data_IF_785960106314
#
_entry.id   IF_785960106314
#
_cell.length_a   1.000
_cell.length_b   1.000
_cell.length_c   1.000
_cell.angle_alpha   90.00
_cell.angle_beta   90.00
_cell.angle_gamma   90.00
#
_symmetry.space_group_name_H-M   'P 1'
#
loop_
_entity.id
_entity.type
_entity.pdbx_description
1 polymer ?
#
# COMPACT_ATOMS: atom_id res chain seq x y z
N UNK A 1 24.71 10.27 -6.34
CA UNK A 1 22.97 9.32 -5.79
C UNK A 1 22.50 8.17 -6.33
N UNK A 2 23.18 7.61 -7.61
CA UNK A 2 22.65 6.48 -8.76
C UNK A 2 23.39 5.45 -8.06
N UNK A 3 24.68 5.77 -6.97
CA UNK A 3 25.41 4.50 -6.77
C UNK A 3 24.32 3.75 -5.14
N UNK A 4 23.48 4.55 -4.64
CA UNK A 4 23.39 3.96 -3.46
C UNK A 4 22.02 2.86 -3.13
N UNK A 5 20.93 3.55 -4.29
CA UNK A 5 19.85 2.06 -4.85
C UNK A 5 20.48 1.35 -5.16
N UNK A 6 22.05 0.75 -6.04
CA UNK A 6 22.43 -0.06 -6.42
C UNK A 6 23.01 -1.25 -5.32
N UNK A 7 22.77 -0.65 -3.79
CA UNK A 7 23.45 -1.25 -2.80
C UNK A 7 22.26 -1.96 -2.28
N UNK A 8 21.29 -1.39 -2.29
CA UNK A 8 19.62 -1.84 -0.92
C UNK A 8 19.26 -3.11 -1.58
N UNK A 9 20.06 -2.71 -3.49
CA UNK A 9 19.35 -4.34 -3.99
C UNK A 9 19.96 -5.56 -4.32
N UNK A 10 20.63 -5.55 -3.46
CA UNK A 10 21.77 -6.79 -3.54
C UNK A 10 21.56 -7.40 -2.87
N UNK A 11 21.10 -7.09 -1.02
CA UNK A 11 21.10 -7.74 0.04
C UNK A 11 19.79 -9.20 0.24
N UNK A 12 18.93 -8.84 -0.58
CA UNK A 12 17.68 -9.92 -0.04
C UNK A 12 17.75 -11.08 -1.34
N UNK A 13 18.64 -11.94 -1.08
CA UNK A 13 18.00 -13.11 -2.09
C UNK A 13 16.44 -13.31 -1.85
N UNK A 14 15.51 -13.23 -3.10
CA UNK A 14 15.41 -13.77 -4.04
C UNK A 14 14.35 -14.41 -3.79
N UNK A 15 13.00 -14.15 -3.03
CA UNK A 15 11.67 -14.79 -3.21
C UNK A 15 10.48 -14.11 -2.88
N UNK A 16 10.53 -12.45 -2.94
CA UNK A 16 9.84 -11.75 -1.89
C UNK A 16 8.79 -11.59 -3.05
N UNK A 17 8.29 -11.75 -4.12
CA UNK A 17 6.85 -11.05 -4.98
C UNK A 17 6.44 -11.86 -5.74
N UNK A 18 5.83 -13.08 -5.26
CA UNK A 18 5.18 -13.94 -5.85
C UNK A 18 3.36 -12.95 -6.60
N UNK A 19 3.77 -12.00 -7.03
CA UNK A 19 2.36 -11.20 -7.48
C UNK A 19 2.91 -9.51 -7.80
N UNK A 20 3.84 -9.59 -9.04
CA UNK A 20 3.78 -8.02 -10.09
C UNK A 20 4.23 -6.76 -9.20
N UNK A 21 4.18 -6.66 -8.18
CA UNK A 21 4.41 -5.13 -7.42
C UNK A 21 5.72 -5.26 -6.83
N UNK A 22 6.65 -4.24 -7.25
CA UNK A 22 7.60 -4.05 -6.92
C UNK A 22 7.99 -4.12 -5.57
N UNK A 23 8.91 -4.12 -4.56
CA UNK A 23 9.29 -3.75 -3.37
C UNK A 23 8.78 -2.71 -3.18
N UNK A 24 9.22 -1.86 -3.75
CA UNK A 24 9.15 0.09 -3.96
C UNK A 24 7.87 0.35 -3.63
N UNK A 25 6.54 -0.21 -4.16
CA UNK A 25 5.56 0.36 -4.25
C UNK A 25 4.51 -0.65 -2.72
N UNK A 26 5.09 -1.30 -2.54
CA UNK A 26 4.82 -1.99 -0.94
C UNK A 26 5.08 -1.32 0.25
N UNK A 27 6.30 -1.00 0.04
CA UNK A 27 6.99 0.07 1.07
C UNK A 27 6.24 1.62 0.74
N UNK A 28 6.10 2.16 -0.26
CA UNK A 28 5.27 3.38 -0.45
C UNK A 28 3.52 3.06 0.40
N UNK A 29 2.75 1.95 -0.52
CA UNK A 29 1.73 1.48 0.34
C UNK A 29 1.66 1.22 1.45
N UNK A 30 2.30 0.58 2.34
CA UNK A 30 2.72 0.72 4.04
C UNK A 30 2.13 1.98 4.34
N UNK A 31 3.01 3.09 3.66
CA UNK A 31 2.93 4.67 4.06
C UNK A 31 1.62 5.05 3.86
N UNK A 32 0.95 4.74 3.15
CA UNK A 32 -0.43 5.15 2.72
C UNK A 32 -1.19 4.76 3.80
N UNK A 33 -1.83 6.43 3.74
CA UNK A 33 -2.97 6.75 4.90
C UNK A 33 -4.24 6.65 4.83
N UNK A 34 -5.08 4.96 3.90
CA UNK A 34 -5.70 4.81 3.83
C UNK A 34 -7.17 4.90 4.53
N UNK A 35 -7.04 5.03 5.94
CA UNK A 35 -8.04 5.34 7.00
C UNK A 35 -8.19 6.31 6.65
N UNK A 36 -7.70 7.70 6.69
CA UNK A 36 -7.73 8.97 6.62
C UNK A 36 -8.08 9.46 5.35
N UNK A 37 -8.32 8.93 4.41
CA UNK A 37 -8.06 9.23 2.73
C UNK A 37 -9.79 8.63 2.42
N UNK A 38 -10.15 7.67 3.32
CA UNK A 38 -11.46 6.80 2.21
C UNK A 38 -12.17 7.44 2.51
N UNK A 39 -12.65 8.65 3.44
CA UNK A 39 -13.96 9.60 3.93
C UNK A 39 -14.36 10.20 3.00
N UNK A 40 -13.07 11.27 2.45
CA UNK A 40 -13.49 12.23 1.10
C UNK A 40 -13.72 11.43 0.22
N UNK A 41 -12.37 9.97 -0.19
CA UNK A 41 -12.81 9.86 -1.59
C UNK A 41 -14.65 9.20 -1.61
N UNK A 42 -15.05 8.68 -0.75
CA UNK A 42 -16.68 8.22 -0.05
C UNK A 42 -17.70 9.37 -0.66
N UNK A 43 -16.90 10.25 0.42
CA UNK A 43 -18.14 11.58 -0.42
C UNK A 43 -17.89 12.31 -1.62
N UNK A 44 -16.81 12.26 -2.22
CA UNK A 44 -16.77 12.57 -3.77
C UNK A 44 -17.42 11.52 -4.62
N UNK A 45 -17.72 10.15 -4.52
CA UNK A 45 -18.35 9.26 -4.68
C UNK A 45 -19.60 9.47 -4.69
N UNK A 46 -19.74 9.38 -3.46
CA UNK A 46 -21.37 9.75 -3.15
C UNK A 46 -22.15 10.67 -3.67
N UNK A 47 -21.70 12.11 -4.70
CA UNK A 47 -21.88 12.92 -5.62
C UNK A 47 -22.08 12.20 -6.71
N UNK A 48 -21.48 11.42 -7.02
CA UNK A 48 -21.19 11.07 -8.26
C UNK A 48 -21.85 10.03 -9.17
N UNK A 49 -22.08 9.12 -8.06
CA UNK A 49 -22.23 7.65 -7.98
C UNK A 49 -22.91 6.92 -6.47
N UNK A 50 -24.25 7.80 -6.33
CA UNK A 50 -24.95 7.30 -5.06
C UNK A 50 -24.91 5.82 -4.29
N UNK A 51 -25.48 5.36 -5.83
CA UNK A 51 -25.49 3.81 -5.75
C UNK A 51 -23.56 2.69 -5.25
N UNK A 52 -23.10 3.51 -5.37
CA UNK A 52 -21.94 2.80 -5.32
C UNK A 52 -21.23 2.92 -3.78
N UNK A 53 -21.72 3.91 -3.09
CA UNK A 53 -21.19 4.13 -1.14
C UNK A 53 -21.47 3.00 -0.50
N UNK A 54 -22.58 2.13 -0.42
CA UNK A 54 -22.96 1.04 0.66
C UNK A 54 -21.41 -0.11 0.19
N UNK A 55 -21.31 -0.58 -1.26
CA UNK A 55 -20.39 -1.39 -1.68
C UNK A 55 -19.24 -0.92 -1.49
N UNK A 56 -18.64 0.36 -1.67
CA UNK A 56 -17.79 0.83 -1.16
C UNK A 56 -16.95 0.74 0.44
N UNK A 57 -17.98 1.37 1.14
CA UNK A 57 -18.22 0.95 2.85
C UNK A 57 -17.77 -0.28 2.87
N UNK A 58 -18.74 -1.43 2.39
CA UNK A 58 -18.54 -2.75 2.66
C UNK A 58 -17.34 -3.41 2.05
N UNK A 59 -16.90 -3.30 1.05
CA UNK A 59 -15.42 -3.29 0.61
C UNK A 59 -14.34 -2.98 1.12
N UNK A 60 -14.05 -1.17 1.53
CA UNK A 60 -13.53 -1.30 3.17
C UNK A 60 -13.51 -1.24 4.55
N UNK A 61 -14.51 -2.06 4.62
CA UNK A 61 -14.70 -2.45 6.48
C UNK A 61 -14.08 -3.81 6.31
N UNK A 62 -14.43 -4.71 5.24
CA UNK A 62 -13.79 -6.44 4.70
C UNK A 62 -12.42 -6.12 5.00
N UNK A 63 -11.58 -4.63 3.77
CA UNK A 63 -10.58 -4.59 3.74
C UNK A 63 -9.54 -4.43 5.10
N UNK A 64 -10.81 -3.66 5.67
CA UNK A 64 -9.65 -3.24 7.02
C UNK A 64 -9.69 -3.95 8.11
N UNK A 65 -10.76 -4.74 8.23
CA UNK A 65 -10.92 -5.94 9.13
C UNK A 65 -9.51 -7.10 8.65
N UNK A 66 -9.02 -7.29 7.35
CA UNK A 66 -8.29 -8.92 6.88
C UNK A 66 -6.98 -7.98 6.61
N UNK A 67 -6.84 -6.50 6.48
CA UNK A 67 -5.53 -6.00 6.02
C UNK A 67 -5.59 -4.76 6.45
N UNK A 68 -6.22 -3.72 6.63
CA UNK A 68 -5.74 -2.23 6.80
C UNK A 68 -5.33 -2.74 8.57
N UNK A 69 -5.62 -3.82 10.13
CA UNK A 69 -5.19 -3.48 10.61
C UNK A 69 -3.89 -4.34 10.96
N UNK A 70 -2.95 -4.51 10.10
CA UNK A 70 -1.72 -5.04 9.86
C UNK A 70 -0.66 -3.69 9.35
N UNK A 71 -1.50 -3.11 8.95
CA UNK A 71 -0.33 -1.67 8.46
C UNK A 71 1.06 -1.32 9.06
N UNK A 72 -0.01 -0.90 10.67
CA UNK A 72 1.49 -1.15 11.68
C UNK A 72 2.22 -1.79 11.94
N UNK A 73 1.71 -3.08 12.00
CA UNK A 73 3.12 -3.87 11.99
C UNK A 73 3.67 -4.37 11.00
N UNK A 74 3.38 -4.22 9.44
CA UNK A 74 4.03 -4.07 8.25
C UNK A 74 5.27 -2.84 8.51
N UNK A 75 4.75 -1.66 8.97
CA UNK A 75 5.73 -0.34 9.16
C UNK A 75 6.72 -0.65 9.82
N UNK A 76 6.43 -1.41 10.98
CA UNK A 76 7.92 -1.31 12.22
C UNK A 76 8.51 -2.63 11.50
N UNK A 77 8.06 -3.80 10.59
CA UNK A 77 8.84 -4.73 9.78
C UNK A 77 9.46 -4.01 9.09
N UNK A 78 9.03 -3.27 8.20
CA UNK A 78 9.70 -2.34 7.07
C UNK A 78 11.18 -1.60 7.85
N UNK A 79 10.42 -0.70 8.90
CA UNK A 79 11.69 0.08 9.90
C UNK A 79 12.67 -0.84 10.18
N UNK A 80 12.51 -2.00 10.60
CA UNK A 80 13.57 -2.73 11.51
C UNK A 80 14.63 -3.47 10.45
N UNK A 81 13.92 -3.71 9.23
CA UNK A 81 15.06 -4.46 8.71
C UNK A 81 15.71 -3.61 7.90
N UNK A 82 15.45 -2.27 7.37
CA UNK A 82 16.36 -0.93 7.59
C UNK A 82 17.41 -0.55 8.18
N UNK A 83 16.97 -0.77 9.35
CA UNK A 83 17.39 -0.56 10.02
C UNK A 83 18.97 -1.45 10.47
N UNK A 84 18.54 -2.36 9.90
CA UNK A 84 19.47 -3.33 9.97
C UNK A 84 20.22 -3.37 8.52
N UNK A 85 19.87 -3.01 7.30
CA UNK A 85 20.88 -2.43 5.96
C UNK A 85 21.59 -1.68 6.13
N UNK A 86 20.92 -0.33 6.58
CA UNK A 86 21.21 1.29 6.12
C UNK A 86 21.58 1.69 7.03
N UNK A 87 21.30 1.31 8.34
CA UNK A 87 21.09 1.89 9.66
C UNK A 87 20.07 3.58 10.03
N UNK A 88 20.70 4.02 11.37
CA UNK A 88 19.07 4.52 12.00
C UNK A 88 19.10 5.35 10.77
N UNK A 89 19.74 6.64 10.45
CA UNK A 89 19.55 7.85 9.30
C UNK A 89 19.24 7.90 8.00
N UNK A 90 19.51 6.39 7.83
CA UNK A 90 19.41 6.44 5.76
C UNK A 90 17.75 5.39 6.26
N UNK A 91 17.63 4.61 7.48
CA UNK A 91 15.92 4.24 7.56
C UNK A 91 14.90 5.60 7.36
N UNK A 92 15.62 6.47 8.27
CA UNK A 92 14.38 7.69 8.50
C UNK A 92 14.41 8.53 7.10
N UNK A 93 15.62 8.75 6.45
CA UNK A 93 15.38 9.55 5.13
C UNK A 93 14.68 8.34 4.04
N UNK A 94 14.72 6.85 4.40
CA UNK A 94 14.08 6.00 3.24
C UNK A 94 12.38 6.17 4.05
N UNK A 95 12.43 6.14 5.31
CA UNK A 95 10.80 6.29 5.42
C UNK A 95 10.13 7.46 4.92
N UNK A 96 10.87 8.69 5.37
CA UNK A 96 10.50 9.91 4.80
C UNK A 96 10.34 9.98 3.08
N UNK A 97 10.59 8.79 2.62
CA UNK A 97 10.93 9.01 0.79
C UNK A 97 9.39 8.20 0.50
N UNK A 98 9.15 7.47 1.46
CA UNK A 98 8.15 6.33 1.11
C UNK A 98 6.44 6.96 1.63
N UNK A 99 6.67 7.91 2.71
CA UNK A 99 5.71 8.91 3.29
C UNK A 99 5.47 9.88 2.04
N UNK A 100 6.24 10.51 1.44
CA UNK A 100 6.30 11.92 0.62
C UNK A 100 5.91 10.90 -0.75
N UNK A 101 6.45 9.32 -1.35
CA UNK A 101 5.72 9.11 -2.44
C UNK A 101 4.09 8.64 -1.92
N UNK A 102 3.87 8.35 -1.15
CA UNK A 102 2.60 7.85 -0.58
C UNK A 102 1.63 8.86 -0.59
N UNK A 103 1.91 10.10 -0.21
CA UNK A 103 0.95 11.15 0.02
C UNK A 103 1.22 11.93 -1.18
N UNK A 104 2.32 12.01 -1.99
CA UNK A 104 2.16 12.59 -3.23
C UNK A 104 1.62 12.35 -5.05
N UNK A 105 2.33 11.12 -4.85
CA UNK A 105 2.29 9.83 -6.17
C UNK A 105 1.59 8.80 -6.03
N UNK A 106 0.78 8.38 -4.87
CA UNK A 106 0.02 7.05 -5.27
C UNK A 106 -1.42 7.82 -4.05
N UNK A 107 -1.51 8.70 -3.31
CA UNK A 107 -2.75 8.86 -2.69
C UNK A 107 -3.61 9.38 -3.53
N UNK A 108 -2.91 10.76 -4.61
CA UNK A 108 -3.98 11.41 -6.07
C UNK A 108 -4.63 10.37 -7.06
N UNK A 109 -3.84 9.08 -7.22
CA UNK A 109 -4.47 8.73 -8.30
C UNK A 109 -5.31 7.32 -7.44
N UNK A 110 -5.19 6.99 -6.37
CA UNK A 110 -5.62 5.28 -6.09
C UNK A 110 -7.20 6.08 -4.67
N UNK A 111 -6.87 7.24 -4.31
CA UNK A 111 -8.08 7.73 -3.41
C UNK A 111 -7.87 9.81 -3.50
N UNK A 112 -8.62 9.77 -4.85
CA UNK A 112 -8.23 11.06 -4.90
C UNK A 112 -9.21 12.09 -3.89
N UNK A 113 -8.28 12.89 -3.12
CA UNK A 113 -9.05 13.83 -2.36
C UNK A 113 -10.31 15.01 -3.00
N UNK A 114 -10.57 15.63 -4.53
CA UNK A 114 -10.78 16.00 -4.93
C UNK A 114 -11.34 15.41 -6.23
N UNK A 115 -12.41 14.06 -6.37
CA UNK A 115 -12.74 13.77 -7.29
C UNK A 115 -13.60 14.83 -8.39
N UNK A 116 -13.44 15.00 -9.60
CA UNK A 116 -13.77 16.09 -10.81
C UNK A 116 -13.77 14.94 -12.16
N UNK A 117 -14.06 13.41 -11.82
CA UNK A 117 -14.06 13.05 -13.43
C UNK A 117 -15.09 12.86 -13.95
N UNK A 118 -15.56 13.13 -15.25
CA UNK A 118 -16.99 12.80 -15.65
C UNK A 118 -17.37 11.79 -15.53
N UNK A 119 -16.64 10.58 -15.12
CA UNK A 119 -17.59 9.47 -15.55
C UNK A 119 -17.35 8.68 -13.83
N UNK A 120 -18.56 7.48 -13.66
CA UNK A 120 -18.21 6.74 -12.26
C UNK A 120 -17.35 5.71 -12.38
N UNK A 121 -16.65 5.46 -13.07
CA UNK A 121 -15.67 4.31 -13.34
C UNK A 121 -14.87 4.29 -12.28
N UNK A 122 -14.57 4.99 -11.51
CA UNK A 122 -13.61 4.99 -10.45
C UNK A 122 -13.99 4.73 -9.19
N UNK A 123 -15.35 4.63 -8.76
CA UNK A 123 -16.33 4.80 -8.08
C UNK A 123 -16.95 3.45 -8.04
N UNK A 124 -17.16 2.75 -9.36
CA UNK A 124 -18.04 1.85 -9.63
C UNK A 124 -17.48 0.35 -9.67
N UNK A 125 -16.13 0.87 -9.94
CA UNK A 125 -14.85 -0.44 -10.40
C UNK A 125 -13.73 -0.29 -9.79
N UNK A 126 -12.68 0.67 -9.81
CA UNK A 126 -11.12 0.92 -9.73
C UNK A 126 -11.04 0.94 -8.25
N UNK A 127 -12.11 1.92 -7.64
CA UNK A 127 -11.78 1.74 -6.03
C UNK A 127 -12.18 0.49 -5.54
N UNK A 128 -13.25 -0.54 -5.61
CA UNK A 128 -13.43 -1.20 -5.34
C UNK A 128 -12.50 -2.96 -5.76
N UNK A 129 -11.68 -2.29 -6.59
CA UNK A 129 -10.25 -3.42 -7.22
C UNK A 129 -9.03 -3.08 -6.30
N UNK A 130 -9.11 -1.82 -5.70
CA UNK A 130 -8.03 -1.80 -4.67
C UNK A 130 -8.39 -2.51 -3.57
N UNK A 131 -9.17 -2.15 -3.30
CA UNK A 131 -9.73 -3.32 -2.05
C UNK A 131 -10.07 -4.95 -2.23
N UNK A 132 -10.72 -5.63 -3.05
CA UNK A 132 -11.14 -6.57 -3.51
C UNK A 132 -9.40 -7.14 -3.65
N UNK A 133 -8.66 -6.83 -4.50
CA UNK A 133 -7.61 -7.63 -5.51
C UNK A 133 -6.61 -7.70 -5.22
N UNK A 134 -5.87 -6.63 -4.45
CA UNK A 134 -4.31 -6.13 -4.55
C UNK A 134 -3.46 -7.01 -4.83
N UNK A 135 -3.32 -6.46 -6.36
CA UNK A 135 -2.25 -7.03 -7.20
C UNK A 135 -2.31 -8.68 -7.89
N UNK A 136 -3.55 -8.54 -8.13
CA UNK A 136 -3.42 -9.64 -9.38
C UNK A 136 -3.27 -8.24 -10.79
N UNK A 137 -3.11 -9.41 -12.04
CA UNK A 137 -2.90 -8.78 -13.71
C UNK A 137 -4.07 -7.58 -13.96
N UNK A 138 -4.96 -6.95 -12.52
CA UNK A 138 -5.75 -6.21 -12.87
C UNK A 138 -5.03 -4.73 -12.75
N UNK A 139 -3.94 -4.61 -11.73
CA UNK A 139 -3.05 -3.13 -11.72
C UNK A 139 -3.70 -2.38 -10.63
N UNK A 140 -4.04 -3.10 -9.18
CA UNK A 140 -4.75 -2.38 -8.01
C UNK A 140 -3.59 -2.15 -7.36
N UNK A 141 -3.34 -1.59 -6.09
CA UNK A 141 -2.26 -1.35 -5.14
C UNK A 141 -2.15 -2.96 -4.57
N UNK A 142 -0.96 -2.89 -3.64
CA UNK A 142 -0.64 -4.03 -2.93
C UNK A 142 -1.27 -3.46 -1.70
N UNK A 143 -2.13 -3.63 -1.13
CA UNK A 143 -3.18 -3.40 0.10
C UNK A 143 -3.33 -4.70 0.71
N UNK A 144 -2.62 -5.62 0.64
CA UNK A 144 -3.02 -6.65 0.98
C UNK A 144 -1.97 -6.82 2.48
N UNK A 145 -1.67 -5.77 3.38
CA UNK A 145 -0.99 -5.73 4.38
C UNK A 145 -0.30 -7.09 5.43
N UNK A 146 -2.26 -7.77 5.80
CA UNK A 146 -1.62 -8.82 6.02
C UNK A 146 -1.02 -10.06 5.37
N UNK A 147 -0.69 -10.12 4.25
CA UNK A 147 -0.11 -11.48 3.19
C UNK A 147 1.22 -11.20 3.95
N UNK A 148 1.80 -9.90 3.61
CA UNK A 148 2.76 -9.67 3.67
C UNK A 148 3.74 -9.50 4.65
N UNK A 149 3.07 -9.33 6.06
CA UNK A 149 3.46 -9.65 7.52
C UNK A 149 3.21 -11.06 7.63
N UNK A 150 2.51 -11.97 6.94
CA UNK A 150 2.90 -13.54 7.25
C UNK A 150 4.20 -14.09 6.48
N UNK A 151 4.20 -13.37 5.36
CA UNK A 151 5.60 -14.14 4.34
C UNK A 151 6.61 -13.31 5.07
N UNK A 152 6.73 -12.32 5.51
CA UNK A 152 8.04 -11.74 6.22
C UNK A 152 8.34 -12.37 7.56
N UNK A 153 7.38 -12.82 8.36
CA UNK A 153 7.37 -13.56 9.70
C UNK A 153 8.17 -15.28 9.12
N UNK A 154 7.36 -15.45 8.32
CA UNK A 154 7.68 -17.01 7.65
C UNK A 154 9.12 -17.28 7.71
N UNK A 155 9.91 -16.13 6.36
CA UNK A 155 11.07 -15.89 6.14
C UNK A 155 12.08 -15.95 7.72
N UNK A 156 11.64 -15.16 8.42
CA UNK A 156 12.26 -14.74 9.66
C UNK A 156 12.39 -15.88 10.53
N UNK A 157 11.70 -17.24 10.52
CA UNK A 157 12.19 -18.44 11.04
C UNK A 157 13.05 -19.10 10.67
N UNK A 158 14.51 -19.56 10.97
CA UNK A 158 15.67 -19.99 10.52
C UNK A 158 15.09 -21.82 10.46
N UNK A 159 15.24 -22.02 9.19
CA UNK A 159 14.96 -23.11 8.95
C UNK A 159 15.98 -24.35 10.33
N UNK A 160 14.88 -25.06 10.60
CA UNK A 160 15.80 -26.60 11.42
C UNK A 160 16.53 -26.99 11.02
#
# INVERSE_FOLDING_TARGET
>A
MLRILVALLAGLTSSVFAGNAGKMQIFATAFLDVQGLFPNTLQSCSDIAPASVAPLQAAYAQWQAKHGVYQQELQQIIRKNLLLEVGAEQTEQAIAAFKYAASQQIAPIHFPQNYHFKDDYFCTRSLLREFAEGTGDSGGLPLKFADYVREWKQQSIPAK
#
